data_IF_141684265295
#
_entry.id   IF_141684265295
#
_cell.length_a   1.000
_cell.length_b   1.000
_cell.length_c   1.000
_cell.angle_alpha   90.00
_cell.angle_beta   90.00
_cell.angle_gamma   90.00
#
_symmetry.space_group_name_H-M   'P 1'
#
loop_
_entity.id
_entity.type
_entity.pdbx_description
1 polymer ?
#
# COMPACT_ATOMS: atom_id res chain seq x y z
N UNK A 1 11.77 -25.18 1.67
CA UNK A 1 12.13 -23.89 1.50
C UNK A 1 10.19 -23.73 1.47
N UNK A 2 9.34 -23.65 2.01
CA UNK A 2 8.39 -22.46 1.48
C UNK A 2 8.70 -21.18 1.28
N UNK A 3 8.65 -20.64 0.31
CA UNK A 3 8.49 -19.70 -0.30
C UNK A 3 7.73 -18.47 -0.84
N UNK A 4 7.29 -17.74 0.13
CA UNK A 4 6.51 -16.75 0.02
C UNK A 4 6.96 -15.71 -1.03
N UNK A 5 5.99 -15.02 -2.16
CA UNK A 5 6.49 -14.06 -2.57
C UNK A 5 5.79 -12.43 -2.00
N UNK A 6 6.58 -11.23 -2.40
CA UNK A 6 6.01 -10.06 -2.02
C UNK A 6 6.05 -9.16 -3.43
N UNK A 7 4.93 -8.62 -3.66
CA UNK A 7 4.89 -8.22 -4.93
C UNK A 7 4.27 -6.27 -4.20
N UNK A 8 5.28 -5.31 -5.12
CA UNK A 8 4.38 -3.84 -5.06
C UNK A 8 4.06 -4.24 -6.47
N UNK A 9 2.41 -3.60 -6.43
CA UNK A 9 1.99 -3.58 -8.08
C UNK A 9 2.32 -1.73 -8.52
N UNK A 10 2.72 -1.67 -9.10
CA UNK A 10 3.04 0.04 -9.73
C UNK A 10 4.81 -0.20 -9.39
N UNK A 11 5.27 -0.03 -10.69
CA UNK A 11 6.81 0.40 -10.83
C UNK A 11 6.97 1.61 -11.25
N UNK A 12 6.20 2.39 -10.57
CA UNK A 12 6.29 4.19 -10.81
C UNK A 12 7.09 4.70 -10.09
N UNK A 13 6.45 5.97 -9.20
CA UNK A 13 7.16 6.91 -8.47
C UNK A 13 7.15 6.42 -7.08
N UNK A 14 5.92 6.04 -6.78
CA UNK A 14 5.24 5.68 -5.58
C UNK A 14 5.59 4.74 -5.47
N UNK A 15 5.53 3.65 -6.24
CA UNK A 15 6.25 2.19 -5.81
C UNK A 15 7.42 1.83 -5.51
N UNK A 16 8.09 3.17 -6.18
CA UNK A 16 9.83 2.47 -6.24
C UNK A 16 10.09 3.05 -4.40
N UNK A 17 9.17 4.20 -3.92
CA UNK A 17 9.08 4.35 -2.39
C UNK A 17 8.97 3.54 -1.47
N UNK A 18 7.61 2.50 -2.28
CA UNK A 18 7.34 1.80 -1.51
C UNK A 18 7.96 -0.09 -0.88
N UNK A 19 8.85 0.33 -2.19
CA UNK A 19 9.78 -1.12 -2.52
C UNK A 19 10.60 -1.60 -1.15
N UNK A 20 11.37 0.08 -0.60
CA UNK A 20 12.67 -0.22 0.49
C UNK A 20 11.70 -0.62 1.72
N UNK A 21 10.25 0.03 1.92
CA UNK A 21 9.70 -0.06 3.06
C UNK A 21 8.78 -1.72 3.06
N UNK A 22 8.67 -2.23 2.16
CA UNK A 22 7.87 -3.61 2.00
C UNK A 22 9.50 -4.54 2.13
N UNK A 23 10.58 -4.33 1.89
CA UNK A 23 11.97 -5.03 2.58
C UNK A 23 11.94 -5.35 3.69
N UNK A 24 11.61 -4.18 4.70
CA UNK A 24 11.89 -3.52 5.91
C UNK A 24 11.04 -4.62 6.74
N UNK A 25 9.63 -4.81 6.15
CA UNK A 25 8.62 -4.90 6.70
C UNK A 25 8.97 -6.81 6.81
N UNK A 26 9.02 -7.04 5.43
CA UNK A 26 9.40 -8.55 5.03
C UNK A 26 10.59 -9.28 5.14
N UNK A 27 11.40 -8.84 5.52
CA UNK A 27 13.18 -9.34 5.22
C UNK A 27 13.51 -9.50 3.75
N UNK A 28 13.94 -10.79 3.81
CA UNK A 28 14.75 -11.81 2.98
C UNK A 28 13.97 -12.26 1.95
N UNK A 29 12.34 -11.77 1.96
CA UNK A 29 11.71 -12.48 1.23
C UNK A 29 11.63 -12.38 -0.60
N UNK A 30 11.13 -13.27 -1.02
CA UNK A 30 11.54 -12.66 -3.03
C UNK A 30 10.50 -11.23 -2.52
N UNK A 31 11.07 -10.67 -3.37
CA UNK A 31 10.60 -8.62 -3.67
C UNK A 31 10.57 -8.55 -5.04
N UNK A 32 9.66 -8.17 -5.91
CA UNK A 32 9.09 -8.54 -6.93
C UNK A 32 8.03 -6.82 -7.39
N UNK A 33 8.69 -6.10 -8.37
CA UNK A 33 7.54 -4.81 -9.10
C UNK A 33 6.45 -5.85 -9.58
N UNK A 34 5.19 -5.26 -10.03
CA UNK A 34 4.48 -5.79 -10.98
C UNK A 34 3.87 -4.90 -11.27
N UNK A 35 4.01 -4.60 -12.66
CA UNK A 35 3.41 -3.40 -13.64
C UNK A 35 3.28 -3.66 -14.97
N UNK A 36 2.10 -3.85 -16.02
CA UNK A 36 1.51 -4.53 -16.64
C UNK A 36 2.23 -3.65 -17.96
N UNK A 37 2.38 -2.59 -17.66
CA UNK A 37 3.27 -1.13 -18.52
C UNK A 37 4.75 -0.87 -18.83
N UNK A 38 5.13 -1.85 -17.52
CA UNK A 38 6.99 -1.34 -17.58
C UNK A 38 7.00 -2.01 -18.65
N UNK A 39 8.52 -0.89 -19.32
CA UNK A 39 9.17 -0.98 -20.58
C UNK A 39 10.70 -1.59 -20.16
N UNK A 40 10.79 -1.90 -18.85
CA UNK A 40 12.21 -2.11 -18.08
C UNK A 40 11.75 -3.79 -17.43
N UNK A 41 13.01 -4.63 -17.49
CA UNK A 41 12.72 -5.93 -16.56
C UNK A 41 13.34 -5.98 -15.07
N UNK A 42 14.22 -4.58 -14.94
CA UNK A 42 14.56 -4.81 -13.47
C UNK A 42 14.22 -3.13 -12.91
N UNK A 43 14.06 -2.58 -11.68
CA UNK A 43 13.69 -1.63 -11.44
C UNK A 43 14.64 -1.89 -9.89
N UNK A 44 15.64 -0.87 -9.62
CA UNK A 44 16.48 -0.33 -8.19
C UNK A 44 16.47 -1.92 -7.99
N UNK A 45 16.98 -2.52 -8.58
CA UNK A 45 18.04 -3.88 -8.25
C UNK A 45 16.90 -5.22 -7.81
N UNK A 46 15.28 -4.98 -8.44
CA UNK A 46 13.92 -5.96 -8.13
C UNK A 46 13.78 -6.18 -9.73
N UNK A 47 13.61 -7.63 -9.75
CA UNK A 47 12.32 -7.89 -11.15
C UNK A 47 11.44 -6.80 -11.11
N UNK A 48 11.05 -6.84 -12.44
CA UNK A 48 9.65 -6.03 -12.83
C UNK A 48 9.22 -6.96 -13.44
N UNK A 49 7.66 -7.24 -13.85
CA UNK A 49 6.86 -8.26 -14.13
C UNK A 49 5.32 -7.77 -14.51
N UNK A 50 4.95 -8.48 -15.31
CA UNK A 50 3.31 -8.30 -15.99
C UNK A 50 2.71 -9.07 -14.85
N UNK A 51 1.49 -8.48 -14.67
CA UNK A 51 0.78 -9.66 -13.65
C UNK A 51 0.63 -10.71 -13.89
N UNK A 52 0.91 -11.23 -15.25
CA UNK A 52 0.41 -12.86 -16.05
C UNK A 52 1.51 -13.57 -15.67
N UNK A 53 2.58 -12.81 -15.40
CA UNK A 53 4.06 -13.35 -15.33
C UNK A 53 4.23 -13.76 -13.69
N UNK A 54 3.25 -12.50 -12.74
CA UNK A 54 3.56 -12.74 -11.41
C UNK A 54 2.42 -13.82 -10.98
N UNK A 55 1.45 -14.48 -11.58
CA UNK A 55 0.42 -15.51 -11.39
C UNK A 55 1.12 -16.72 -11.76
N UNK A 56 2.15 -17.02 -12.72
CA UNK A 56 2.57 -18.11 -12.59
C UNK A 56 4.22 -18.37 -12.12
N UNK A 57 4.42 -17.50 -11.11
CA UNK A 57 5.00 -17.66 -10.77
C UNK A 57 5.21 -19.00 -9.55
N UNK A 58 5.83 -19.98 -9.29
CA UNK A 58 5.91 -20.68 -8.71
C UNK A 58 6.23 -20.15 -6.81
N UNK A 59 5.09 -20.20 -6.26
CA UNK A 59 5.22 -19.84 -4.43
C UNK A 59 4.46 -20.54 -4.27
N UNK A 60 3.92 -20.66 -2.93
CA UNK A 60 3.28 -21.03 -1.79
C UNK A 60 1.83 -20.26 -1.96
N UNK A 61 2.40 -19.17 -1.30
CA UNK A 61 1.71 -17.70 -0.85
C UNK A 61 2.21 -16.64 -1.44
N UNK A 62 1.37 -15.86 -1.96
CA UNK A 62 1.17 -14.33 -3.20
C UNK A 62 1.11 -13.43 -2.17
N UNK A 63 1.71 -12.10 -2.00
CA UNK A 63 1.35 -11.30 -1.35
C UNK A 63 1.71 -9.75 -2.30
N UNK A 64 0.35 -8.96 -2.25
CA UNK A 64 0.82 -8.07 -3.22
C UNK A 64 0.14 -6.51 -2.06
N UNK A 65 1.23 -5.64 -2.23
CA UNK A 65 0.84 -4.30 -1.94
C UNK A 65 0.53 -3.38 -2.95
N UNK A 66 -0.45 -2.41 -3.58
CA UNK A 66 -0.82 -1.66 -4.79
C UNK A 66 -0.36 -0.12 -4.65
N UNK A 67 0.90 0.27 -4.57
CA UNK A 67 1.00 1.35 -4.85
C UNK A 67 0.71 2.18 -6.21
N UNK A 68 -0.27 2.52 -6.18
CA UNK A 68 -1.39 3.43 -7.44
C UNK A 68 -2.06 4.45 -6.54
N UNK A 69 -1.95 5.24 -7.26
CA UNK A 69 -2.44 6.62 -6.04
C UNK A 69 -4.11 7.10 -6.57
N UNK A 70 -4.52 6.64 -7.76
CA UNK A 70 -5.71 6.28 -8.45
C UNK A 70 -6.54 5.39 -7.89
N UNK A 71 -7.76 5.86 -7.36
CA UNK A 71 -8.55 4.68 -6.34
C UNK A 71 -9.24 4.04 -7.01
N UNK A 72 -9.83 4.21 -8.14
CA UNK A 72 -10.76 3.61 -9.50
C UNK A 72 -9.73 1.73 -9.90
N UNK A 73 -8.68 2.49 -10.18
CA UNK A 73 -7.50 1.63 -11.29
C UNK A 73 -7.02 0.52 -9.18
N UNK A 74 -6.75 1.14 -8.53
CA UNK A 74 -6.28 0.46 -7.39
C UNK A 74 -7.17 -0.63 -6.41
N UNK A 75 -8.71 0.01 -6.49
CA UNK A 75 -9.97 -0.88 -6.47
C UNK A 75 -10.11 -1.95 -7.67
N UNK A 76 -10.21 -1.75 -8.89
CA UNK A 76 -9.71 -2.83 -9.68
C UNK A 76 -8.84 -3.87 -9.84
N UNK A 77 -7.39 -3.37 -9.46
CA UNK A 77 -5.99 -4.22 -9.20
C UNK A 77 -6.55 -4.96 -7.99
N UNK A 78 -6.64 -4.78 -6.70
CA UNK A 78 -7.61 -5.37 -5.59
C UNK A 78 -8.13 -6.36 -5.71
N UNK A 79 -9.56 -5.96 -5.73
CA UNK A 79 -10.60 -7.13 -7.03
C UNK A 79 -9.66 -8.04 -7.51
N UNK A 80 -9.14 -7.97 -8.67
CA UNK A 80 -8.04 -9.11 -9.41
C UNK A 80 -7.47 -9.76 -8.79
N UNK A 81 -6.64 -9.29 -7.33
CA UNK A 81 -5.78 -9.99 -7.14
C UNK A 81 -6.17 -10.87 -6.31
N UNK A 82 -7.47 -10.54 -5.26
CA UNK A 82 -8.12 -11.08 -4.46
C UNK A 82 -8.70 -12.39 -5.10
N UNK A 83 -9.33 -11.64 -6.33
CA UNK A 83 -9.91 -13.09 -7.17
C UNK A 83 -8.75 -14.23 -7.76
N UNK A 84 -8.05 -13.76 -7.67
CA UNK A 84 -6.59 -14.99 -8.19
C UNK A 84 -6.33 -15.39 -7.15
N UNK A 85 -6.70 -15.37 -5.60
CA UNK A 85 -6.32 -15.70 -4.28
C UNK A 85 -4.93 -15.11 -3.87
N UNK A 86 -4.37 -14.15 -4.20
CA UNK A 86 -2.98 -12.83 -3.92
C UNK A 86 -3.75 -12.15 -2.81
N UNK A 87 -3.36 -12.46 -1.89
CA UNK A 87 -3.48 -11.72 -0.57
C UNK A 87 -2.88 -10.22 -0.20
N UNK A 88 -3.93 -9.20 -0.19
CA UNK A 88 -3.06 -7.86 0.06
C UNK A 88 -2.92 -7.91 1.28
N UNK A 89 -1.80 -7.02 1.69
CA UNK A 89 -0.84 -6.94 2.82
C UNK A 89 -0.76 -5.44 2.87
N UNK A 90 -0.78 -4.71 4.28
CA UNK A 90 -0.16 -3.62 5.03
C UNK A 90 0.81 -3.52 5.03
N UNK A 91 1.64 -1.93 4.74
CA UNK A 91 3.09 -1.74 4.68
C UNK A 91 2.89 -0.30 5.59
N UNK A 92 4.10 -0.46 6.53
CA UNK A 92 4.16 0.81 7.37
C UNK A 92 5.50 0.99 7.84
N UNK A 93 6.24 2.14 7.31
CA UNK A 93 7.78 2.02 7.73
C UNK A 93 7.48 2.57 9.42
N UNK A 94 9.22 1.91 10.01
CA UNK A 94 8.95 1.46 11.33
C UNK A 94 9.13 2.83 11.97
N UNK A 95 8.45 3.92 11.42
CA UNK A 95 8.64 5.32 12.51
C UNK A 95 7.20 5.83 12.02
N UNK A 96 6.16 5.13 11.62
CA UNK A 96 4.68 5.48 11.91
C UNK A 96 4.06 5.73 13.65
N UNK A 97 3.72 6.37 13.67
CA UNK A 97 3.24 6.67 15.27
C UNK A 97 1.34 6.20 14.69
N UNK A 98 1.16 5.73 15.50
CA UNK A 98 -0.82 4.98 15.75
C UNK A 98 -0.91 5.08 17.02
N UNK A 99 -1.69 6.32 17.07
CA UNK A 99 -2.61 6.48 19.09
C UNK A 99 -3.49 5.09 19.37
N UNK A 100 -4.31 5.55 20.19
CA UNK A 100 -5.46 4.94 21.35
C UNK A 100 -6.56 4.75 20.37
N UNK A 101 -6.95 3.71 19.85
CA UNK A 101 -8.29 3.44 19.51
C UNK A 101 -8.27 3.95 17.96
N UNK A 102 -7.29 3.14 17.20
CA UNK A 102 -7.30 3.71 15.70
C UNK A 102 -7.71 2.08 14.70
N UNK A 103 -8.65 2.22 13.91
CA UNK A 103 -9.27 0.94 13.14
C UNK A 103 -8.65 1.68 11.83
N UNK A 104 -8.25 1.17 10.78
CA UNK A 104 -7.45 0.91 9.81
C UNK A 104 -7.77 -0.44 9.06
N UNK A 105 -8.58 0.13 7.55
CA UNK A 105 -8.69 -1.20 6.87
C UNK A 105 -7.43 -2.03 6.02
N UNK A 106 -7.64 -3.25 5.60
CA UNK A 106 -6.57 -4.06 4.79
C UNK A 106 -6.04 -2.96 3.80
N UNK A 107 -4.83 -3.25 3.40
CA UNK A 107 -4.01 -2.62 2.27
C UNK A 107 -3.58 -1.18 1.89
N UNK A 108 -3.39 -0.70 3.63
CA UNK A 108 -2.80 0.13 3.85
C UNK A 108 -1.19 1.12 3.31
N UNK A 109 -0.90 2.02 3.10
CA UNK A 109 0.52 2.12 2.85
C UNK A 109 0.53 3.26 3.56
N UNK A 110 1.51 3.01 4.75
CA UNK A 110 1.70 3.90 5.73
C UNK A 110 3.49 4.66 5.93
N UNK A 111 3.86 5.92 4.41
CA UNK A 111 5.26 5.97 4.61
C UNK A 111 5.54 7.13 5.84
N UNK A 112 7.06 7.05 5.72
CA UNK A 112 7.80 7.73 6.96
C UNK A 112 7.28 8.74 7.64
N UNK A 113 7.06 8.84 9.03
CA UNK A 113 6.63 9.96 9.98
C UNK A 113 5.26 10.45 9.53
N UNK A 114 4.23 9.30 9.26
CA UNK A 114 2.90 9.14 9.15
C UNK A 114 2.40 9.03 10.82
N UNK A 115 1.65 10.24 11.28
CA UNK A 115 0.75 10.23 12.26
C UNK A 115 -0.62 9.66 12.31
N UNK A 116 -1.26 8.62 12.66
CA UNK A 116 -2.66 8.56 12.99
C UNK A 116 -2.99 9.15 14.67
N UNK A 117 -3.37 10.01 15.20
CA UNK A 117 -4.05 10.30 16.35
C UNK A 117 -4.92 9.41 16.71
N UNK A 118 -5.57 9.22 18.33
CA UNK A 118 -6.76 9.04 18.59
C UNK A 118 -8.07 8.79 18.01
N UNK A 119 -9.00 7.72 18.50
CA UNK A 119 -10.59 7.78 17.78
C UNK A 119 -10.75 7.90 16.80
N UNK A 120 -9.85 6.96 15.53
CA UNK A 120 -9.91 7.00 14.35
C UNK A 120 -10.65 6.04 13.13
N UNK A 121 -10.89 6.50 12.70
CA UNK A 121 -11.46 5.03 11.71
C UNK A 121 -11.05 5.33 10.02
N UNK A 122 -10.73 4.22 9.50
CA UNK A 122 -9.82 4.70 7.99
C UNK A 122 -10.46 3.60 7.73
N UNK A 123 -10.94 3.48 6.12
CA UNK A 123 -11.36 2.20 4.94
C UNK A 123 -10.00 1.32 4.78
N UNK A 124 -10.20 0.74 3.59
CA UNK A 124 -9.40 -0.30 2.87
C UNK A 124 -8.25 0.78 2.09
N UNK A 125 -7.19 0.35 1.82
CA UNK A 125 -6.48 0.55 1.17
C UNK A 125 -6.42 1.99 1.32
N UNK A 126 -6.32 2.43 2.37
CA UNK A 126 -5.64 4.13 2.85
C UNK A 126 -3.96 4.30 2.16
N UNK A 127 -3.95 4.97 1.64
CA UNK A 127 -2.32 5.63 1.12
C UNK A 127 -2.10 7.04 2.21
N UNK A 128 -1.17 6.95 3.50
CA UNK A 128 -0.64 8.42 3.73
C UNK A 128 0.62 8.33 2.98
N UNK A 129 1.05 9.80 2.43
CA UNK A 129 2.42 9.68 2.13
C UNK A 129 3.19 10.22 3.67
N UNK A 130 4.28 10.22 2.99
CA UNK A 130 5.74 10.82 3.88
C UNK A 130 4.95 12.25 4.57
N UNK A 131 5.42 12.39 5.97
CA UNK A 131 5.04 13.25 6.53
C UNK A 131 3.05 13.87 6.72
N UNK A 132 2.54 13.03 6.08
CA UNK A 132 0.71 13.43 6.50
C UNK A 132 0.23 12.74 7.77
N UNK A 133 -0.68 13.36 8.17
CA UNK A 133 -1.20 12.74 9.56
C UNK A 133 -2.78 13.23 9.62
N UNK A 134 -3.00 11.84 10.27
CA UNK A 134 -5.10 12.04 10.74
C UNK A 134 -4.81 11.75 12.17
N UNK A 135 -5.39 13.18 12.72
CA UNK A 135 -5.88 13.78 13.95
C UNK A 135 -7.09 13.49 13.98
N UNK A 136 -7.60 13.45 15.31
CA UNK A 136 -8.87 12.56 16.18
C UNK A 136 -9.76 12.83 15.87
N UNK A 137 -10.45 11.51 16.09
CA UNK A 137 -12.05 11.39 15.55
C UNK A 137 -12.78 11.62 14.37
N UNK A 138 -11.94 11.28 13.09
CA UNK A 138 -11.56 11.22 12.10
C UNK A 138 -12.22 10.48 11.53
N UNK A 139 -12.91 10.06 10.17
CA UNK A 139 -13.22 8.92 9.10
C UNK A 139 -12.88 9.37 8.10
N UNK A 140 -12.70 8.11 7.82
CA UNK A 140 -11.74 8.29 6.33
C UNK A 140 -12.26 7.03 5.69
N UNK A 141 -12.82 7.43 4.23
CA UNK A 141 -13.36 6.51 3.65
C UNK A 141 -12.52 5.35 3.00
N UNK A 142 -12.44 4.80 2.12
CA UNK A 142 -11.48 3.46 1.40
C UNK A 142 -11.07 4.49 0.40
N UNK A 143 -9.84 3.62 -0.15
CA UNK A 143 -9.14 4.22 -1.09
C UNK A 143 -8.71 6.00 -1.31
N UNK A 144 -8.58 6.36 -0.27
CA UNK A 144 -8.36 7.84 0.17
C UNK A 144 -6.93 7.72 0.42
N UNK A 145 -5.81 8.63 -0.59
CA UNK A 145 -4.59 8.44 -0.98
C UNK A 145 -4.56 10.35 -0.52
N UNK A 146 -3.43 10.59 0.88
CA UNK A 146 -2.70 11.75 0.93
C UNK A 146 -1.38 11.87 0.71
N UNK A 147 -1.21 13.03 -0.46
CA UNK A 147 -0.18 12.91 -0.81
C UNK A 147 0.88 13.39 0.30
N UNK A 148 2.24 13.50 -0.39
CA UNK A 148 3.19 14.12 0.87
C UNK A 148 2.92 15.54 1.48
N UNK A 149 2.67 15.14 2.99
CA UNK A 149 2.41 16.72 3.66
C UNK A 149 0.77 16.80 4.12
N UNK A 150 -0.17 16.11 3.70
CA UNK A 150 -1.85 16.48 4.26
C UNK A 150 -1.85 16.35 5.45
N UNK A 151 -2.73 17.45 6.06
CA UNK A 151 -2.86 17.53 7.02
C UNK A 151 -4.36 17.32 7.32
N UNK A 152 -4.82 15.63 8.06
CA UNK A 152 -6.49 15.83 8.47
C UNK A 152 -6.49 16.19 10.34
N UNK A 153 -6.78 17.63 10.02
CA UNK A 153 -7.21 18.19 11.41
C UNK A 153 -8.28 17.13 12.06
N UNK A 154 -8.79 17.45 13.27
CA UNK A 154 -9.45 16.65 14.17
C UNK A 154 -10.90 16.67 14.01
N UNK A 155 -11.93 15.91 14.10
CA UNK A 155 -13.41 16.06 13.10
C UNK A 155 -13.60 15.90 12.04
N UNK A 156 -12.71 15.59 11.03
CA UNK A 156 -13.01 15.34 9.78
C UNK A 156 -13.78 14.14 9.22
N UNK A 157 -14.42 14.50 8.19
CA UNK A 157 -14.68 13.08 7.33
C UNK A 157 -14.32 13.06 5.65
N UNK A 158 -13.63 12.25 5.29
CA UNK A 158 -13.34 12.16 4.36
C UNK A 158 -13.78 11.14 3.05
N UNK A 159 -14.55 11.21 1.97
CA UNK A 159 -15.84 10.36 1.19
C UNK A 159 -14.25 9.59 0.84
N UNK A 160 -15.04 8.22 0.10
CA UNK A 160 -14.16 7.12 -0.42
C UNK A 160 -13.49 7.62 -1.67
N UNK A 161 -12.52 7.32 -1.84
CA UNK A 161 -11.44 7.79 -3.78
C UNK A 161 -11.28 8.58 -3.81
N UNK A 162 -11.15 9.88 -2.80
CA UNK A 162 -10.53 11.14 -2.71
C UNK A 162 -8.85 11.04 -2.69
N UNK A 163 -8.81 11.91 -3.33
CA UNK A 163 -7.03 12.41 -3.30
C UNK A 163 -6.51 13.70 -2.89
N UNK A 164 -6.00 13.88 -1.92
CA UNK A 164 -5.48 15.29 -1.24
C UNK A 164 -4.17 15.27 -0.99
#
# INVERSE_FOLDING_TARGET
MNKSIYAVFGASGFGREVMPLVRASVGDHRLVFVDDNASVSTLNGHQVMSYGEFLELDAERKFVTIAIADAQVREKLTHRCLGDGIEVFDVAAANVVVMNDVAVGQGMILCPFTTITSNVNIGISFHANIYSYVAHDCVIGNYVTFAPGVKCNGNVLIGGGCRS
#
